data_IF_034790682469
#
_entry.id   IF_034790682469
#
_cell.length_a   1.000
_cell.length_b   1.000
_cell.length_c   1.000
_cell.angle_alpha   90.00
_cell.angle_beta   90.00
_cell.angle_gamma   90.00
#
_symmetry.space_group_name_H-M   'P 1'
#
loop_
_entity.id
_entity.type
_entity.pdbx_description
1 polymer ?
#
# COMPACT_ATOMS: atom_id res chain seq x y z
N UNK A 1 -8.73 -10.13 26.65
CA UNK A 1 -7.40 -9.98 26.30
C UNK A 1 -6.93 -10.39 25.16
N UNK A 2 -7.54 -11.06 24.41
CA UNK A 2 -7.24 -10.72 22.50
C UNK A 2 -8.04 -9.77 22.21
N UNK A 3 -9.41 -9.67 22.68
CA UNK A 3 -9.96 -8.21 22.14
C UNK A 3 -8.95 -6.87 22.08
N UNK A 4 -8.34 -7.09 23.37
CA UNK A 4 -7.11 -5.59 23.17
C UNK A 4 -6.16 -5.40 21.82
N UNK A 5 -5.65 -6.79 22.16
CA UNK A 5 -4.90 -6.53 20.63
C UNK A 5 -5.12 -6.58 19.16
N UNK A 6 -6.17 -7.18 19.08
CA UNK A 6 -7.52 -7.09 18.15
C UNK A 6 -7.55 -6.01 17.50
N UNK A 7 -7.73 -5.19 18.61
CA UNK A 7 -8.24 -3.49 18.25
C UNK A 7 -7.17 -2.65 18.18
N UNK A 8 -5.63 -2.90 18.89
CA UNK A 8 -5.01 -2.40 19.07
C UNK A 8 -4.29 -2.81 17.52
N UNK A 9 -4.36 -3.72 16.62
CA UNK A 9 -4.32 -3.82 15.09
C UNK A 9 -5.01 -3.28 14.29
N UNK A 10 -5.94 -3.28 14.34
CA UNK A 10 -6.84 -2.42 13.96
C UNK A 10 -6.87 -1.00 13.71
N UNK A 11 -6.83 -0.53 15.00
CA UNK A 11 -6.24 0.47 14.62
C UNK A 11 -5.19 1.33 14.01
N UNK A 12 -3.71 0.54 14.00
CA UNK A 12 -2.47 0.56 13.39
C UNK A 12 -3.11 0.64 12.18
N UNK A 13 -4.17 -0.33 11.83
CA UNK A 13 -4.19 -0.58 10.05
C UNK A 13 -4.58 0.61 10.17
N UNK A 14 -5.53 1.27 10.84
CA UNK A 14 -6.38 2.26 10.10
C UNK A 14 -5.49 3.78 9.76
N UNK A 15 -4.37 3.72 11.02
CA UNK A 15 -3.96 4.78 11.38
C UNK A 15 -2.65 4.59 9.77
N UNK A 16 -2.30 3.72 9.13
CA UNK A 16 -1.60 3.18 8.01
C UNK A 16 -1.60 2.76 6.90
N UNK A 17 -3.36 3.19 7.23
CA UNK A 17 -4.17 3.00 5.17
C UNK A 17 -3.95 4.02 5.41
N UNK A 18 -2.54 4.23 4.22
CA UNK A 18 -2.46 5.39 3.32
C UNK A 18 -2.90 5.18 1.63
N UNK A 19 -3.61 6.32 1.48
CA UNK A 19 -4.45 6.16 0.34
C UNK A 19 -3.43 6.82 -0.87
N UNK A 20 -3.15 5.29 -1.54
CA UNK A 20 -2.43 6.00 -2.69
C UNK A 20 -2.74 6.59 -3.65
N UNK A 21 -2.73 7.58 -3.76
CA UNK A 21 -2.81 8.40 -4.96
C UNK A 21 -2.24 8.07 -6.24
N UNK A 22 -2.89 7.61 -7.67
CA UNK A 22 -2.29 7.64 -8.47
C UNK A 22 -1.36 8.45 -9.23
N UNK A 23 -1.90 9.37 -9.27
CA UNK A 23 -1.16 10.53 -9.53
C UNK A 23 0.11 11.05 -9.07
N UNK A 24 -0.08 11.01 -7.69
CA UNK A 24 1.29 10.86 -6.78
C UNK A 24 2.34 9.86 -7.42
N UNK A 25 2.02 8.64 -7.80
CA UNK A 25 2.36 7.35 -8.00
C UNK A 25 3.21 7.63 -8.95
N UNK A 26 2.20 7.95 -9.88
CA UNK A 26 2.79 8.04 -11.42
C UNK A 26 3.98 9.10 -11.28
N UNK A 27 3.90 10.10 -10.73
CA UNK A 27 4.78 11.60 -10.55
C UNK A 27 5.98 11.02 -10.18
N UNK A 28 5.68 10.49 -8.84
CA UNK A 28 6.89 9.77 -8.31
C UNK A 28 7.91 8.91 -9.36
N UNK A 29 7.09 7.87 -10.01
CA UNK A 29 7.84 6.74 -10.54
C UNK A 29 8.59 7.91 -12.08
N UNK A 30 8.11 8.86 -12.54
CA UNK A 30 8.12 9.70 -13.57
C UNK A 30 9.39 10.72 -13.28
N UNK A 31 10.10 10.52 -11.83
CA UNK A 31 10.52 11.77 -11.54
C UNK A 31 12.30 11.43 -11.85
N UNK A 32 13.13 12.64 -11.93
CA UNK A 32 14.00 12.77 -12.19
C UNK A 32 15.33 12.40 -11.59
N UNK A 33 14.46 12.51 -9.96
CA UNK A 33 15.12 11.97 -8.59
C UNK A 33 15.00 10.49 -8.60
N UNK A 34 15.83 9.46 -8.55
CA UNK A 34 16.46 8.52 -8.41
C UNK A 34 15.69 7.95 -6.80
N UNK A 35 16.16 8.80 -6.05
CA UNK A 35 15.15 8.21 -4.50
C UNK A 35 13.54 8.40 -5.00
N UNK A 36 13.05 9.63 -5.40
CA UNK A 36 11.56 9.85 -5.72
C UNK A 36 11.02 8.05 -6.66
N UNK A 37 12.18 7.96 -7.22
CA UNK A 37 11.10 6.48 -8.42
C UNK A 37 11.62 5.70 -7.38
N UNK A 38 12.38 5.28 -6.43
CA UNK A 38 12.56 4.07 -5.76
C UNK A 38 11.01 4.60 -4.64
N UNK A 39 10.54 5.52 -4.36
CA UNK A 39 9.35 5.64 -3.35
C UNK A 39 8.34 4.97 -4.05
N UNK A 40 8.04 5.79 -5.19
CA UNK A 40 7.41 5.41 -6.68
C UNK A 40 6.87 4.22 -6.71
N UNK A 41 8.37 3.06 -6.69
CA UNK A 41 8.12 1.75 -7.08
C UNK A 41 7.67 0.89 -6.02
N UNK A 42 8.08 1.67 -4.58
CA UNK A 42 7.18 1.00 -3.53
C UNK A 42 5.53 1.16 -3.56
N UNK A 43 5.41 2.35 -3.65
CA UNK A 43 4.19 2.77 -3.28
C UNK A 43 3.02 1.75 -4.44
N UNK A 44 3.73 1.74 -6.18
CA UNK A 44 3.27 1.27 -6.54
C UNK A 44 2.88 -0.35 -6.59
N UNK A 45 3.77 -0.98 -6.07
CA UNK A 45 3.87 -2.62 -5.65
C UNK A 45 3.27 -2.86 -4.51
N UNK A 46 3.15 -1.45 -4.04
CA UNK A 46 2.12 -2.09 -2.25
C UNK A 46 0.67 -1.83 -2.89
N UNK A 47 0.18 -0.55 -3.69
CA UNK A 47 -0.79 -0.70 -4.12
C UNK A 47 -1.23 -1.75 -4.81
N UNK A 48 -0.48 -2.44 -6.10
CA UNK A 48 -0.81 -3.40 -6.73
C UNK A 48 -0.94 -4.66 -5.55
N UNK A 49 -0.30 -5.21 -4.42
CA UNK A 49 -0.43 -6.21 -3.55
C UNK A 49 -1.59 -6.37 -2.67
N UNK A 50 -2.09 -4.39 -2.46
CA UNK A 50 -2.85 -4.73 -1.75
C UNK A 50 -4.52 -4.98 -2.00
N UNK A 51 -4.50 -4.89 -3.59
CA UNK A 51 -5.42 -5.18 -4.69
C UNK A 51 -5.75 -6.41 -4.81
N UNK A 52 -4.47 -7.10 -5.11
CA UNK A 52 -4.48 -8.81 -5.21
C UNK A 52 -4.78 -9.49 -4.11
N UNK A 53 -4.66 -8.78 -2.56
CA UNK A 53 -4.98 -9.39 -1.26
C UNK A 53 -6.52 -9.38 -1.38
N UNK A 54 -7.16 -8.02 -1.63
CA UNK A 54 -8.89 -7.85 -1.43
C UNK A 54 -8.95 -9.36 -2.43
N UNK A 55 -8.55 -9.25 -3.61
CA UNK A 55 -8.95 -10.52 -4.08
C UNK A 55 -9.14 -11.87 -4.01
N UNK A 56 -7.46 -12.38 -3.25
CA UNK A 56 -8.04 -13.51 -3.04
C UNK A 56 -9.02 -13.27 -1.17
N UNK A 57 -8.62 -12.74 -0.85
CA UNK A 57 -9.71 -12.78 -0.06
C UNK A 57 -11.26 -12.98 -0.54
N UNK A 58 -11.40 -12.37 -1.73
CA UNK A 58 -13.08 -12.74 -2.22
C UNK A 58 -12.82 -14.10 -2.84
N UNK A 59 -11.85 -14.31 -3.87
CA UNK A 59 -11.86 -16.19 -3.87
C UNK A 59 -11.95 -16.78 -3.24
N UNK A 60 -10.98 -16.57 -1.77
CA UNK A 60 -11.53 -17.89 -0.55
C UNK A 60 -12.77 -18.04 -0.28
N UNK A 61 -13.33 -16.75 -0.25
CA UNK A 61 -14.94 -16.98 -0.09
C UNK A 61 -15.67 -16.89 -0.61
N UNK A 62 -15.74 -17.10 -1.88
CA UNK A 62 -16.44 -17.09 -3.26
C UNK A 62 -17.44 -15.99 -3.46
N UNK A 63 -16.87 -14.80 -3.24
CA UNK A 63 -17.46 -13.44 -3.31
C UNK A 63 -16.81 -12.82 -4.64
N UNK A 64 -16.37 -13.35 -5.64
CA UNK A 64 -15.82 -13.02 -6.84
C UNK A 64 -16.95 -13.23 -8.08
N UNK A 65 -17.07 -11.93 -8.34
CA UNK A 65 -18.66 -11.82 -9.36
C UNK A 65 -17.77 -12.40 -10.63
N UNK A 66 -16.55 -12.76 -10.75
CA UNK A 66 -16.17 -14.04 -11.96
C UNK A 66 -15.34 -14.62 -11.74
N UNK A 67 -15.33 -15.79 -12.66
CA UNK A 67 -13.92 -16.68 -12.59
C UNK A 67 -12.73 -16.04 -12.75
N UNK A 68 -11.68 -16.19 -11.88
CA UNK A 68 -10.50 -15.55 -12.97
C UNK A 68 -9.87 -17.37 -13.29
N UNK A 69 -9.06 -16.76 -14.78
CA UNK A 69 -8.90 -17.81 -15.50
C UNK A 69 -7.15 -18.32 -14.77
N UNK A 70 -6.89 -17.07 -13.79
CA UNK A 70 -5.43 -18.29 -12.94
C UNK A 70 -6.37 -18.81 -11.70
N UNK A 71 -5.34 -20.16 -10.89
CA UNK A 71 -5.75 -20.86 -10.29
C UNK A 71 -5.54 -19.62 -8.70
N UNK A 72 -5.93 -20.05 -7.56
CA UNK A 72 -5.59 -19.30 -6.47
C UNK A 72 -4.19 -19.56 -6.17
N UNK A 73 -3.65 -20.64 -6.38
CA UNK A 73 -2.38 -20.83 -5.63
C UNK A 73 -1.59 -19.78 -6.81
N UNK A 74 -1.51 -19.72 -7.91
CA UNK A 74 -0.88 -18.85 -8.54
C UNK A 74 -1.07 -17.42 -8.56
N UNK A 75 -1.67 -17.15 -8.20
CA UNK A 75 -2.35 -15.33 -7.71
C UNK A 75 -1.85 -15.43 -6.46
N UNK A 76 -1.98 -16.61 -5.29
CA UNK A 76 -0.91 -16.54 -4.32
C UNK A 76 -0.01 -16.02 -4.25
N UNK A 77 0.77 -17.18 -4.92
CA UNK A 77 2.40 -17.29 -5.10
C UNK A 77 2.98 -15.94 -5.58
N UNK A 78 2.42 -15.71 -6.69
CA UNK A 78 2.26 -13.40 -6.72
C UNK A 78 2.44 -12.65 -6.14
N UNK A 79 1.36 -12.79 -5.04
CA UNK A 79 1.10 -12.14 -3.68
C UNK A 79 2.66 -12.08 -2.94
N UNK A 80 2.71 -13.77 -2.40
CA UNK A 80 4.12 -13.74 -1.34
C UNK A 80 5.53 -13.09 -2.07
N UNK A 81 5.90 -13.12 -3.61
CA UNK A 81 6.54 -12.39 -4.40
C UNK A 81 6.62 -11.18 -3.99
N UNK A 82 5.14 -10.71 -4.36
CA UNK A 82 5.31 -9.14 -4.21
C UNK A 82 5.74 -8.27 -2.80
N UNK A 83 5.21 -9.25 -1.83
CA UNK A 83 5.49 -9.22 -0.48
C UNK A 83 7.21 -8.73 -0.26
N UNK A 84 7.32 -9.69 -0.99
CA UNK A 84 9.25 -9.74 -0.42
C UNK A 84 9.76 -8.71 -1.33
N UNK A 85 9.58 -8.42 -2.31
CA UNK A 85 9.80 -7.31 -3.10
C UNK A 85 9.85 -5.94 -2.85
N UNK A 86 8.33 -5.59 -1.48
CA UNK A 86 8.34 -4.87 -0.90
C UNK A 86 9.02 -4.18 0.20
N UNK A 87 9.19 -5.35 0.61
CA UNK A 87 9.91 -5.73 2.15
C UNK A 87 11.37 -5.26 1.32
N UNK A 88 12.22 -5.72 0.25
CA UNK A 88 13.31 -5.20 -0.31
C UNK A 88 13.08 -3.69 -1.22
N UNK A 89 12.42 -3.01 -1.83
CA UNK A 89 12.38 -1.70 -1.51
C UNK A 89 12.19 -0.86 -0.45
N UNK A 90 11.40 -1.17 1.06
CA UNK A 90 11.41 -0.52 2.09
C UNK A 90 13.16 -0.54 2.68
N UNK A 91 13.72 -1.82 2.43
CA UNK A 91 14.98 -1.70 3.03
C UNK A 91 16.07 -0.55 2.54
N UNK A 92 15.69 -0.88 1.01
CA UNK A 92 16.58 0.00 0.21
C UNK A 92 16.34 1.50 0.79
N UNK A 93 14.99 1.51 1.07
CA UNK A 93 14.62 3.50 1.26
C UNK A 93 15.33 3.67 2.99
N UNK A 94 15.12 2.70 3.97
CA UNK A 94 15.78 2.52 4.93
C UNK A 94 17.38 2.43 4.93
N UNK A 95 18.19 2.20 3.99
CA UNK A 95 19.15 2.34 3.41
C UNK A 95 19.69 3.91 2.88
N UNK A 96 19.29 4.29 2.03
CA UNK A 96 19.02 5.71 1.16
C UNK A 96 18.79 6.20 2.25
N UNK A 97 18.20 6.14 3.19
CA UNK A 97 17.83 7.43 4.55
C UNK A 97 16.37 8.15 3.78
N UNK A 98 15.50 7.63 3.49
CA UNK A 98 14.28 8.07 2.69
C UNK A 98 13.32 8.17 3.64
N UNK A 99 12.82 8.71 4.17
CA UNK A 99 11.51 8.82 4.77
C UNK A 99 10.07 9.16 4.50
N UNK A 100 9.77 7.99 3.83
CA UNK A 100 8.99 7.50 3.09
C UNK A 100 7.89 8.04 3.23
N UNK A 101 7.50 8.01 4.71
CA UNK A 101 6.19 8.75 5.34
C UNK A 101 5.83 10.20 4.86
N UNK A 102 6.96 11.44 4.27
CA UNK A 102 6.83 12.79 4.00
C UNK A 102 6.14 12.70 2.45
N UNK A 103 5.91 11.13 1.54
CA UNK A 103 5.53 10.74 0.25
C UNK A 103 4.30 10.49 0.83
N UNK A 104 4.25 9.91 1.31
CA UNK A 104 2.59 9.52 1.60
C UNK A 104 1.86 10.69 2.06
N UNK A 105 2.36 11.19 3.47
CA UNK A 105 1.74 12.49 3.47
C UNK A 105 1.63 13.55 2.42
N UNK A 106 2.11 13.87 1.88
CA UNK A 106 1.67 14.27 -0.03
C UNK A 106 0.89 13.53 -0.45
N UNK A 107 0.45 12.47 -0.63
CA UNK A 107 -0.46 11.60 -1.20
C UNK A 107 -1.75 11.44 -0.03
N UNK A 108 -1.70 12.16 0.45
CA UNK A 108 -2.97 12.34 2.14
C UNK A 108 -2.98 13.85 2.31
N UNK A 109 -2.13 14.59 1.67
CA UNK A 109 -2.21 15.86 2.53
C UNK A 109 -3.48 16.63 1.66
N UNK A 110 -4.20 16.56 1.23
CA UNK A 110 -5.85 16.58 0.83
C UNK A 110 -6.59 16.36 1.62
N UNK A 111 -6.63 15.25 2.23
CA UNK A 111 -7.77 14.75 2.86
C UNK A 111 -7.11 15.61 4.55
N UNK A 112 -6.22 15.64 4.70
CA UNK A 112 -6.06 16.30 6.56
C UNK A 112 -6.62 17.82 6.19
N UNK A 113 -5.58 18.05 5.31
CA UNK A 113 -6.33 19.49 5.19
C UNK A 113 -7.31 20.03 5.04
N UNK A 114 -8.39 18.99 4.43
CA UNK A 114 -9.98 18.99 4.45
C UNK A 114 -10.55 19.45 5.63
N UNK A 115 -9.66 17.84 6.63
CA UNK A 115 -10.44 17.40 7.93
C UNK A 115 -9.90 19.12 8.77
N UNK A 116 -8.81 19.40 8.85
CA UNK A 116 -8.27 20.59 9.85
C UNK A 116 -9.40 22.12 9.42
N UNK A 117 -9.71 22.08 7.77
CA UNK A 117 -10.57 23.00 7.17
C UNK A 117 -11.82 23.12 7.97
N UNK A 118 -12.56 21.81 8.06
CA UNK A 118 -13.51 21.34 8.82
C UNK A 118 -14.03 21.61 10.01
N UNK A 119 -12.87 21.39 11.29
CA UNK A 119 -12.77 21.46 12.05
C UNK A 119 -12.85 23.25 12.46
N UNK A 120 -12.66 23.57 11.66
CA UNK A 120 -12.08 25.35 11.53
C UNK A 120 -13.41 26.24 11.20
#
# INVERSE_FOLDING_TARGET
MANKAQEQTSQQQQTEQITFNMDTINRLINSDNYKERLVGELFEVTFRAEKLSQMLDKYLHNKLDFTPACSYDILHEQFIYMRNYISILGQRCRIEQIDIREYAENASDVSTKEQENTEN
#
